data_IF_922941838740
#
_entry.id   IF_922941838740
#
_cell.length_a   1.000
_cell.length_b   1.000
_cell.length_c   1.000
_cell.angle_alpha   90.00
_cell.angle_beta   90.00
_cell.angle_gamma   90.00
#
_symmetry.space_group_name_H-M   'P 1'
#
loop_
_entity.id
_entity.type
_entity.pdbx_description
1 polymer ?
#
# COMPACT_ATOMS: atom_id res chain seq x y z
N UNK A 1 5.22 -14.57 -1.53
CA UNK A 1 6.14 -14.44 -1.10
C UNK A 1 6.55 -12.88 -1.02
N UNK A 2 6.40 -12.09 -2.50
CA UNK A 2 7.13 -10.90 -2.47
C UNK A 2 6.30 -9.50 -1.84
N UNK A 3 4.69 -10.03 -1.61
CA UNK A 3 3.97 -9.37 -0.03
C UNK A 3 4.75 -9.28 1.17
N UNK A 4 5.14 -10.54 1.60
CA UNK A 4 5.75 -11.10 3.10
C UNK A 4 6.81 -10.10 2.68
N UNK A 5 8.19 -9.86 1.71
CA UNK A 5 9.43 -9.17 2.17
C UNK A 5 8.66 -7.99 2.26
N UNK A 6 7.46 -7.50 1.92
CA UNK A 6 7.55 -5.95 1.69
C UNK A 6 6.84 -5.85 3.26
N UNK A 7 6.07 -6.45 3.76
CA UNK A 7 5.73 -6.38 5.43
C UNK A 7 6.64 -6.76 6.08
N UNK A 8 8.12 -7.53 6.10
CA UNK A 8 8.88 -7.80 6.57
C UNK A 8 9.86 -6.52 6.75
N UNK A 9 10.15 -5.82 5.14
CA UNK A 9 11.09 -4.68 5.56
C UNK A 9 9.93 -3.12 5.91
N UNK A 10 9.08 -3.66 5.73
CA UNK A 10 7.99 -2.30 6.65
C UNK A 10 8.36 -2.52 8.19
N UNK A 11 8.54 -3.41 8.76
CA UNK A 11 8.73 -3.37 10.10
C UNK A 11 8.12 -4.78 10.55
N UNK A 12 7.71 -6.00 10.09
CA UNK A 12 7.25 -7.11 10.13
C UNK A 12 5.59 -6.84 10.13
N UNK A 13 5.50 -8.87 10.71
CA UNK A 13 3.64 -8.70 11.01
C UNK A 13 2.74 -7.67 11.62
N UNK A 14 3.84 -7.48 13.21
CA UNK A 14 2.85 -6.65 14.18
C UNK A 14 2.52 -5.59 13.52
N UNK A 15 3.89 -4.54 13.58
CA UNK A 15 3.70 -3.24 13.07
C UNK A 15 2.28 -3.00 11.30
N UNK A 16 2.46 -4.28 10.68
CA UNK A 16 1.89 -4.24 9.53
C UNK A 16 0.36 -4.06 10.19
N UNK A 17 0.45 -5.45 11.40
CA UNK A 17 -1.21 -5.60 11.79
C UNK A 17 -1.70 -3.60 12.73
N UNK A 18 -0.55 -3.03 13.26
CA UNK A 18 -1.23 -1.64 13.80
C UNK A 18 -1.19 -0.58 12.78
N UNK A 19 -1.16 -0.48 11.46
CA UNK A 19 -0.91 0.26 10.50
C UNK A 19 -2.84 -0.25 10.37
N UNK A 20 -3.07 -1.08 9.75
CA UNK A 20 -4.55 -1.99 9.22
C UNK A 20 -4.88 -1.61 10.48
N UNK A 21 -5.15 -1.78 11.76
CA UNK A 21 -5.76 -1.05 12.72
C UNK A 21 -5.71 0.73 12.90
N UNK A 22 -4.94 1.26 12.30
CA UNK A 22 -5.15 2.58 12.32
C UNK A 22 -5.89 2.99 10.70
N UNK A 23 -5.51 2.28 10.02
CA UNK A 23 -6.53 2.63 8.54
C UNK A 23 -8.01 2.38 8.85
N UNK A 24 -8.03 0.64 9.45
CA UNK A 24 -9.59 0.84 10.13
C UNK A 24 -10.19 1.43 10.64
N UNK A 25 -9.44 2.09 11.98
CA UNK A 25 -9.99 3.66 12.70
C UNK A 25 -10.53 4.51 11.88
N UNK A 26 -9.51 4.77 11.34
CA UNK A 26 -10.12 6.30 9.93
C UNK A 26 -11.35 5.64 9.21
N UNK A 27 -11.27 4.74 8.57
CA UNK A 27 -12.64 3.89 7.89
C UNK A 27 -13.29 3.82 8.56
N UNK A 28 -13.96 3.71 10.01
CA UNK A 28 -14.63 3.87 10.38
C UNK A 28 -15.36 5.29 11.07
N UNK A 29 -14.70 6.03 10.94
CA UNK A 29 -14.93 7.55 10.77
C UNK A 29 -15.35 7.95 9.55
N UNK A 30 -15.16 7.60 8.51
CA UNK A 30 -15.71 8.21 6.96
C UNK A 30 -16.48 7.25 6.26
N UNK A 31 -16.90 6.07 7.22
CA UNK A 31 -18.21 4.88 6.92
C UNK A 31 -17.47 4.40 5.45
N UNK A 32 -16.12 4.03 4.87
CA UNK A 32 -16.03 3.60 4.26
C UNK A 32 -14.81 2.20 4.44
N UNK A 33 -14.24 1.59 3.17
CA UNK A 33 -13.51 0.83 3.94
C UNK A 33 -11.78 1.19 4.02
N UNK A 34 -10.70 0.05 4.45
CA UNK A 34 -9.85 0.22 4.54
C UNK A 34 -8.59 0.82 3.32
N UNK A 35 -9.33 -0.18 1.83
CA UNK A 35 -8.39 -0.11 0.75
C UNK A 35 -9.10 1.49 0.36
N UNK A 36 -10.07 2.11 0.44
CA UNK A 36 -10.45 3.55 0.00
C UNK A 36 -9.64 4.08 0.97
N UNK A 37 -9.49 4.26 2.44
CA UNK A 37 -8.43 5.38 2.96
C UNK A 37 -7.11 4.91 2.67
N UNK A 38 -6.82 3.95 2.37
CA UNK A 38 -4.87 3.82 1.90
C UNK A 38 -5.01 4.36 0.32
N UNK A 39 -5.71 4.34 -0.33
CA UNK A 39 -5.87 4.63 -1.65
C UNK A 39 -5.98 6.27 -1.58
N UNK A 40 -7.00 6.57 -0.69
CA UNK A 40 -7.33 8.38 -0.47
C UNK A 40 -5.65 8.96 0.09
N UNK A 41 -5.23 8.38 1.13
CA UNK A 41 -4.13 8.99 1.71
C UNK A 41 -2.75 8.65 0.53
N UNK A 42 -2.68 7.50 -0.57
CA UNK A 42 -1.89 7.59 -1.43
C UNK A 42 -1.89 8.76 -2.77
N UNK A 43 -3.18 8.96 -3.25
CA UNK A 43 -3.54 10.12 -3.66
C UNK A 43 -3.05 11.59 -3.24
N UNK A 44 -2.67 11.60 -1.85
CA UNK A 44 -2.50 12.93 -1.15
C UNK A 44 -1.05 12.77 -1.10
N UNK A 45 0.02 12.16 -1.29
CA UNK A 45 1.36 11.79 -1.47
C UNK A 45 2.26 12.96 -2.89
N UNK A 46 3.41 13.54 -2.33
CA UNK A 46 3.92 14.36 -3.79
C UNK A 46 4.22 13.74 -4.71
N UNK A 47 3.51 14.23 -5.60
CA UNK A 47 3.79 13.37 -7.31
C UNK A 47 2.78 12.43 -7.95
N UNK A 48 2.25 11.70 -6.47
CA UNK A 48 1.14 11.05 -7.01
C UNK A 48 0.00 11.75 -7.51
N UNK A 49 -0.45 11.38 -9.09
CA UNK A 49 -1.25 11.90 -10.08
C UNK A 49 -2.12 11.09 -10.10
N UNK A 50 -2.36 9.92 -9.52
CA UNK A 50 -3.58 8.81 -9.77
C UNK A 50 -3.18 7.15 -8.89
N UNK A 51 -4.01 6.76 -8.57
CA UNK A 51 -4.12 5.36 -7.82
C UNK A 51 -4.44 4.65 -8.99
N UNK A 52 -4.12 3.00 -9.16
CA UNK A 52 -4.50 2.17 -10.43
C UNK A 52 -4.98 1.10 -9.11
N UNK A 53 -6.42 0.79 -9.44
CA UNK A 53 -7.26 0.03 -8.61
C UNK A 53 -8.09 -1.12 -9.52
N UNK A 54 -8.06 -1.91 -8.81
CA UNK A 54 -8.32 -3.22 -9.27
C UNK A 54 -10.29 -3.60 -9.23
N UNK A 55 -10.76 -3.65 -10.05
CA UNK A 55 -12.52 -4.32 -9.50
C UNK A 55 -12.95 -5.44 -10.09
N UNK A 56 -13.28 -6.36 -9.29
CA UNK A 56 -13.73 -7.73 -10.09
C UNK A 56 -15.28 -7.92 -9.85
N UNK A 57 -16.24 -6.75 -9.33
CA UNK A 57 -17.67 -6.70 -9.46
C UNK A 57 -17.81 -5.51 -8.95
N UNK A 58 -19.04 -5.15 -9.42
CA UNK A 58 -19.80 -3.71 -9.29
C UNK A 58 -19.74 -3.17 -7.72
N UNK A 59 -19.54 -3.77 -6.63
CA UNK A 59 -19.11 -3.53 -5.46
C UNK A 59 -18.01 -3.08 -5.12
N UNK A 60 -16.58 -3.48 -5.75
CA UNK A 60 -15.69 -3.24 -6.00
C UNK A 60 -15.37 -1.78 -7.16
N UNK A 61 -16.01 -1.24 -8.02
CA UNK A 61 -16.29 -0.22 -8.59
C UNK A 61 -16.57 0.63 -8.14
N UNK A 62 -18.03 0.97 -7.26
CA UNK A 62 -18.66 1.51 -6.25
C UNK A 62 -17.78 2.25 -5.22
N UNK A 63 -17.08 1.10 -4.75
CA UNK A 63 -15.80 1.91 -3.41
C UNK A 63 -14.86 2.31 -4.03
N UNK A 64 -14.12 2.01 -5.21
CA UNK A 64 -13.52 2.55 -6.00
C UNK A 64 -13.69 3.83 -6.92
N UNK A 65 -14.84 4.40 -6.86
CA UNK A 65 -15.50 5.72 -7.42
C UNK A 65 -15.00 6.85 -6.22
N UNK A 66 -15.58 6.07 -4.98
CA UNK A 66 -15.61 6.81 -3.69
C UNK A 66 -14.45 7.03 -2.99
N UNK A 67 -13.12 6.77 -3.52
CA UNK A 67 -11.65 7.15 -3.12
C UNK A 67 -11.87 8.42 -3.20
N UNK A 68 -12.32 9.63 -4.45
CA UNK A 68 -12.35 11.30 -4.44
C UNK A 68 -13.08 11.75 -3.50
N UNK A 69 -13.50 10.85 -2.61
CA UNK A 69 -14.80 11.56 -2.20
C UNK A 69 -14.34 11.77 -0.67
N UNK A 70 -13.29 10.85 -0.25
CA UNK A 70 -12.64 11.19 1.31
C UNK A 70 -11.97 12.50 1.20
N UNK A 71 -12.21 13.34 2.22
CA UNK A 71 -11.04 14.15 2.60
C UNK A 71 -10.39 13.81 3.66
N UNK A 72 -9.18 13.54 4.11
CA UNK A 72 -8.45 13.35 5.13
C UNK A 72 -7.82 14.72 5.99
N UNK A 73 -8.24 13.96 7.20
CA UNK A 73 -8.24 15.76 8.18
C UNK A 73 -6.65 15.63 8.85
N UNK A 74 -6.63 16.66 9.94
CA UNK A 74 -5.27 16.40 10.76
C UNK A 74 -5.34 15.02 11.47
N UNK A 75 -6.37 14.81 11.99
CA UNK A 75 -6.38 14.00 13.09
C UNK A 75 -5.97 12.27 12.25
N UNK A 76 -7.03 12.02 10.95
CA UNK A 76 -6.91 10.83 10.18
C UNK A 76 -5.11 10.56 9.62
N UNK A 77 -4.52 11.91 9.15
CA UNK A 77 -3.61 11.84 8.45
C UNK A 77 -2.35 12.00 10.23
N UNK A 78 -2.22 12.10 11.19
CA UNK A 78 -1.19 11.86 12.30
C UNK A 78 -1.15 10.54 12.51
N UNK A 79 -2.83 9.80 13.17
CA UNK A 79 -2.95 8.70 13.32
C UNK A 79 -2.05 7.60 12.03
N UNK A 80 -2.39 7.79 11.35
CA UNK A 80 -1.56 6.73 9.76
C UNK A 80 -0.07 7.15 9.89
N UNK A 81 0.40 8.10 10.35
CA UNK A 81 1.52 8.89 10.30
C UNK A 81 2.79 8.18 11.22
N UNK A 82 1.86 8.16 12.75
CA UNK A 82 2.22 7.37 13.61
C UNK A 82 2.69 6.39 13.49
N UNK A 83 1.94 5.68 12.68
CA UNK A 83 2.61 4.25 12.49
C UNK A 83 3.70 3.81 11.31
N UNK A 84 3.37 4.81 10.19
CA UNK A 84 4.52 4.90 9.49
C UNK A 84 5.88 5.46 9.96
N UNK A 85 5.89 6.07 10.70
CA UNK A 85 7.22 6.27 11.34
C UNK A 85 7.92 5.67 12.20
N UNK A 86 7.52 4.47 12.80
CA UNK A 86 7.89 3.12 12.85
C UNK A 86 8.70 2.48 12.46
N UNK A 87 8.24 2.52 10.69
CA UNK A 87 8.86 1.77 9.99
C UNK A 87 10.27 1.87 9.51
N UNK A 88 10.97 0.37 9.18
CA UNK A 88 12.32 0.70 9.17
C UNK A 88 12.46 0.31 7.56
N UNK A 89 11.46 0.62 6.65
CA UNK A 89 11.44 0.69 5.31
C UNK A 89 9.82 0.18 4.45
N UNK A 90 10.03 -0.03 3.12
CA UNK A 90 11.42 -0.05 2.55
C UNK A 90 11.92 0.94 2.26
N UNK A 91 13.35 0.71 2.05
CA UNK A 91 14.37 1.74 1.61
C UNK A 91 15.01 1.59 0.03
N UNK A 92 14.93 3.08 -0.45
CA UNK A 92 15.25 3.22 -1.74
C UNK A 92 14.40 4.37 -2.73
N UNK A 93 14.65 4.50 -4.05
CA UNK A 93 13.38 5.08 -5.02
C UNK A 93 12.76 3.90 -5.20
N UNK A 94 11.75 4.21 -6.08
CA UNK A 94 11.12 3.36 -7.21
C UNK A 94 11.38 2.69 -8.11
N UNK A 95 11.35 1.29 -7.79
CA UNK A 95 12.27 -0.30 -8.57
C UNK A 95 13.69 -0.28 -8.25
N UNK A 96 14.43 0.43 -6.94
CA UNK A 96 15.54 0.34 -5.89
C UNK A 96 15.35 -1.53 -5.61
N UNK A 97 14.61 -1.88 -5.45
CA UNK A 97 14.83 -3.83 -4.52
C UNK A 97 14.40 -4.24 -5.57
N UNK A 98 13.84 -4.18 -7.08
CA UNK A 98 13.39 -5.08 -8.14
C UNK A 98 14.66 -4.78 -9.05
N UNK A 99 15.54 -3.64 -9.18
CA UNK A 99 16.74 -3.32 -9.64
C UNK A 99 18.20 -4.63 -9.56
N UNK A 100 18.06 -4.74 -8.12
CA UNK A 100 18.97 -5.98 -7.82
C UNK A 100 18.45 -7.22 -7.43
N UNK A 101 18.96 -7.95 -8.79
CA UNK A 101 18.34 -9.18 -9.24
C UNK A 101 18.57 -10.12 -8.62
N UNK A 102 19.79 -10.07 -7.64
CA UNK A 102 20.82 -10.71 -6.73
C UNK A 102 19.93 -10.97 -5.15
N UNK A 103 19.61 -9.55 -5.08
CA UNK A 103 18.58 -9.44 -3.35
C UNK A 103 17.72 -10.22 -3.07
N UNK A 104 17.31 -10.18 -1.74
CA UNK A 104 15.72 -10.76 -1.40
C UNK A 104 14.29 -10.28 -2.41
N UNK A 105 14.63 -9.13 -2.83
CA UNK A 105 13.43 -9.07 -3.93
C UNK A 105 13.80 -9.18 -5.30
N UNK A 106 14.45 -9.06 -5.44
CA UNK A 106 14.52 -9.35 -7.30
C UNK A 106 15.27 -10.61 -7.66
N UNK A 107 15.41 -11.55 -6.28
CA UNK A 107 15.81 -12.69 -6.61
C UNK A 107 14.31 -13.78 -6.95
N UNK A 108 12.91 -13.08 -6.55
CA UNK A 108 11.86 -13.96 -6.76
C UNK A 108 11.44 -13.49 -7.78
N UNK A 109 11.51 -12.40 -8.33
CA UNK A 109 10.91 -11.45 -9.83
C UNK A 109 10.70 -12.56 -10.92
N UNK A 110 10.02 -12.31 -11.61
CA UNK A 110 10.33 -13.32 -13.06
C UNK A 110 10.07 -12.15 -14.01
N UNK A 111 11.43 -11.67 -14.57
CA UNK A 111 11.84 -10.92 -15.37
C UNK A 111 11.52 -10.76 -17.08
N UNK A 112 11.12 -12.30 -17.31
CA UNK A 112 10.85 -12.61 -18.65
C UNK A 112 9.56 -13.29 -18.78
N UNK A 113 8.68 -13.45 -18.70
CA UNK A 113 7.30 -14.34 -18.91
C UNK A 113 7.19 -14.69 -20.31
N UNK A 114 7.95 -14.16 -21.10
CA UNK A 114 7.71 -14.85 -22.45
C UNK A 114 8.92 -15.82 -22.85
N UNK A 115 10.18 -15.96 -21.65
CA UNK A 115 10.84 -17.58 -21.88
C UNK A 115 9.68 -18.62 -21.21
N UNK A 116 9.26 -19.46 -22.30
CA UNK A 116 8.48 -20.09 -22.23
C UNK A 116 9.49 -21.11 -20.99
N UNK A 117 9.16 -21.62 -20.26
CA UNK A 117 9.74 -22.33 -18.99
C UNK A 117 9.02 -23.69 -19.41
N UNK A 118 9.60 -24.79 -20.14
CA UNK A 118 9.23 -26.18 -20.23
C UNK A 118 8.31 -27.03 -19.10
#
# INVERSE_FOLDING_TARGET
>A
VKYKLIIDDFGGWDLFQELLGALKAVADRHGVDIATIASAWVLEQPQVAAVIVGARNQAHALANAGIMDVALDAEDRARIAAVIAQSSGPLGDVYTLERDRHGRHGSIMHYNLNAGRK
#
